data_IF_500313430751
#
_entry.id   IF_500313430751
#
_cell.length_a   1.000
_cell.length_b   1.000
_cell.length_c   1.000
_cell.angle_alpha   90.00
_cell.angle_beta   90.00
_cell.angle_gamma   90.00
#
_symmetry.space_group_name_H-M   'P 1'
#
loop_
_entity.id
_entity.type
_entity.pdbx_description
1 polymer ?
#
# COMPACT_ATOMS: atom_id res chain seq x y z
N UNK A 1 -14.37 -19.28 -7.83
CA UNK A 1 -15.17 -18.55 -6.38
C UNK A 1 -17.01 -18.58 -7.09
N UNK A 2 -16.99 -17.65 -7.71
CA UNK A 2 -18.57 -17.13 -8.09
C UNK A 2 -19.31 -18.44 -8.67
N UNK A 3 -18.47 -19.23 -9.20
CA UNK A 3 -19.28 -20.84 -8.79
C UNK A 3 -19.68 -21.68 -7.82
N UNK A 4 -19.10 -21.74 -7.33
CA UNK A 4 -18.93 -21.92 -5.54
C UNK A 4 -20.23 -21.11 -4.76
N UNK A 5 -20.40 -19.60 -4.51
CA UNK A 5 -20.71 -18.72 -4.17
C UNK A 5 -19.85 -18.70 -2.58
N UNK A 6 -18.95 -18.25 -2.54
CA UNK A 6 -17.83 -19.01 -1.56
C UNK A 6 -16.72 -18.14 -1.94
N UNK A 7 -15.75 -17.04 -1.33
CA UNK A 7 -14.58 -17.03 -1.52
C UNK A 7 -13.89 -15.53 -1.11
N UNK A 8 -12.96 -14.77 -0.88
CA UNK A 8 -12.14 -13.95 -0.57
C UNK A 8 -10.84 -13.37 -1.62
N UNK A 9 -10.89 -12.37 -2.02
CA UNK A 9 -9.80 -11.89 -3.00
C UNK A 9 -9.21 -11.16 -2.09
N UNK A 10 -8.08 -10.95 -1.34
CA UNK A 10 -7.08 -10.31 -0.80
C UNK A 10 -6.28 -9.39 -1.36
N UNK A 11 -6.29 -8.33 -2.05
CA UNK A 11 -5.57 -7.33 -2.94
C UNK A 11 -5.07 -6.35 -1.85
N UNK A 12 -3.20 -6.20 -2.37
CA UNK A 12 -2.39 -5.83 -1.34
C UNK A 12 -2.01 -4.36 -2.41
N UNK A 13 -2.88 -3.42 -1.71
CA UNK A 13 -2.52 -1.90 -1.66
C UNK A 13 -1.66 -1.42 -1.20
N UNK A 14 -1.81 -0.15 -0.72
CA UNK A 14 -0.78 0.79 0.47
C UNK A 14 -1.31 1.89 0.58
N UNK A 15 -0.98 2.59 1.90
CA UNK A 15 -1.09 4.02 2.27
C UNK A 15 -0.72 4.59 1.76
N UNK A 16 0.02 4.87 0.64
CA UNK A 16 0.21 5.45 -0.55
C UNK A 16 -0.96 5.98 -1.94
N UNK A 17 -2.04 4.90 -1.36
CA UNK A 17 -3.28 5.65 -2.00
C UNK A 17 -4.33 6.53 -1.58
N UNK A 18 -3.63 6.60 0.27
CA UNK A 18 -4.64 7.41 0.66
C UNK A 18 -4.23 8.81 1.13
N UNK A 19 -3.21 9.00 0.80
CA UNK A 19 -2.12 10.43 0.78
C UNK A 19 -1.17 10.13 -0.14
N UNK A 20 -0.23 11.46 -0.35
CA UNK A 20 0.44 11.25 -1.66
C UNK A 20 1.94 11.75 -0.74
N UNK A 21 2.83 11.45 -1.59
CA UNK A 21 4.13 11.82 -1.82
C UNK A 21 5.17 12.35 -2.38
N UNK A 22 5.87 13.39 -2.07
CA UNK A 22 6.63 13.73 -3.54
C UNK A 22 7.59 12.52 -4.34
N UNK A 23 7.81 12.64 -5.19
CA UNK A 23 9.24 11.52 -5.76
C UNK A 23 8.99 9.74 -6.16
N UNK A 24 7.49 9.86 -5.84
CA UNK A 24 7.13 8.36 -6.36
C UNK A 24 5.75 8.36 -6.31
N UNK A 25 4.96 8.94 -6.82
CA UNK A 25 3.21 9.31 -7.57
C UNK A 25 3.22 8.46 -8.64
N UNK A 26 4.03 8.06 -9.41
CA UNK A 26 3.24 6.97 -10.12
C UNK A 26 2.78 5.75 -9.25
N UNK A 27 4.46 5.36 -8.33
CA UNK A 27 3.53 4.08 -7.42
C UNK A 27 2.35 4.51 -6.73
N UNK A 28 2.28 5.51 -6.01
CA UNK A 28 0.94 6.00 -5.59
C UNK A 28 -0.57 6.05 -6.53
N UNK A 29 -0.16 5.80 -7.57
CA UNK A 29 -1.27 6.18 -8.57
C UNK A 29 -1.37 4.93 -9.00
N UNK A 30 -0.74 4.04 -8.91
CA UNK A 30 -1.10 2.39 -8.96
C UNK A 30 -1.31 1.85 -8.10
N UNK A 31 -1.38 2.31 -7.01
CA UNK A 31 -1.86 1.69 -5.50
C UNK A 31 -3.23 2.15 -5.54
N UNK A 32 -3.25 3.05 -5.85
CA UNK A 32 -4.88 4.13 -6.07
C UNK A 32 -5.50 3.37 -6.50
N UNK A 33 -4.79 2.95 -7.82
CA UNK A 33 -5.84 2.25 -8.86
C UNK A 33 -6.71 0.41 -8.48
N UNK A 34 -5.73 0.15 -7.93
CA UNK A 34 -5.51 -1.13 -7.41
C UNK A 34 -7.23 -0.70 -6.29
N UNK A 35 -7.17 0.01 -5.25
CA UNK A 35 -8.12 0.39 -4.26
C UNK A 35 -9.37 0.78 -4.84
N UNK A 36 -9.62 1.01 -6.18
CA UNK A 36 -10.83 1.53 -6.73
C UNK A 36 -11.24 0.37 -7.55
N UNK A 37 -10.19 -0.60 -7.78
CA UNK A 37 -10.30 -1.72 -8.69
C UNK A 37 -11.17 -2.66 -7.50
N UNK A 38 -10.35 -2.44 -6.11
CA UNK A 38 -11.15 -3.62 -5.39
C UNK A 38 -12.70 -3.11 -4.60
N UNK A 39 -13.01 -1.44 -4.30
CA UNK A 39 -13.85 -1.78 -4.18
C UNK A 39 -14.94 -1.42 -5.41
N UNK A 40 -14.62 -1.56 -6.49
CA UNK A 40 -15.84 -1.87 -7.55
C UNK A 40 -15.84 -3.57 -7.74
N UNK A 41 -15.02 -4.10 -7.54
CA UNK A 41 -15.07 -5.55 -7.85
C UNK A 41 -15.83 -5.79 -5.84
N UNK A 42 -15.75 -5.22 -5.28
CA UNK A 42 -16.40 -5.63 -4.09
C UNK A 42 -17.96 -5.49 -4.43
N UNK A 43 -18.30 -4.15 -5.09
CA UNK A 43 -19.65 -4.55 -5.26
C UNK A 43 -20.51 -5.20 -6.57
N UNK A 44 -19.40 -5.65 -7.18
CA UNK A 44 -19.81 -6.49 -8.23
C UNK A 44 -19.71 -8.18 -8.08
N UNK A 45 -19.12 -8.20 -7.13
CA UNK A 45 -19.07 -9.61 -6.28
C UNK A 45 -19.82 -9.74 -5.07
N UNK A 46 -20.29 -9.39 -4.64
CA UNK A 46 -21.28 -9.48 -3.51
C UNK A 46 -22.57 -10.08 -3.68
N UNK A 47 -23.42 -9.97 -5.03
CA UNK A 47 -24.23 -11.01 -5.12
C UNK A 47 -23.51 -12.82 -5.30
N UNK A 48 -22.88 -12.57 -5.94
CA UNK A 48 -22.14 -14.00 -5.41
C UNK A 48 -21.55 -14.89 -4.16
N UNK A 49 -21.65 -13.72 -3.22
CA UNK A 49 -20.96 -14.22 -2.61
C UNK A 49 -19.44 -14.55 -1.68
N UNK A 50 -18.99 -13.56 -2.67
CA UNK A 50 -17.62 -13.18 -3.07
C UNK A 50 -16.90 -12.18 -2.29
N UNK A 51 -16.23 -12.37 -1.37
CA UNK A 51 -15.79 -10.98 -0.53
C UNK A 51 -14.26 -10.32 -1.01
N UNK A 52 -14.51 -9.11 -1.04
CA UNK A 52 -13.01 -8.56 -1.48
C UNK A 52 -12.53 -7.54 -0.35
N UNK A 53 -11.13 -7.97 0.14
CA UNK A 53 -10.89 -6.85 1.05
C UNK A 53 -9.27 -6.36 0.64
N UNK A 54 -8.91 -5.00 0.78
CA UNK A 54 -7.93 -4.52 0.57
C UNK A 54 -7.18 -4.15 1.83
N UNK A 55 -5.51 -4.91 1.63
CA UNK A 55 -4.33 -5.04 2.79
C UNK A 55 -3.67 -3.65 2.11
N UNK A 56 -3.80 -2.55 3.14
CA UNK A 56 -3.09 -1.44 2.76
C UNK A 56 -1.72 -1.33 3.67
N UNK A 57 -0.80 -2.10 3.67
CA UNK A 57 0.54 -1.96 4.31
C UNK A 57 1.59 -0.11 4.36
N UNK A 58 1.09 0.19 5.76
CA UNK A 58 2.32 1.17 5.82
C UNK A 58 3.58 0.75 5.53
N UNK A 59 5.06 1.59 6.17
CA UNK A 59 6.22 1.01 5.98
C UNK A 59 6.31 -0.31 6.68
N UNK A 60 6.66 -1.29 5.84
CA UNK A 60 7.37 -2.38 6.39
C UNK A 60 8.78 -3.38 5.93
N UNK A 61 9.37 -4.18 6.41
CA UNK A 61 10.30 -4.36 5.98
C UNK A 61 10.41 -5.01 4.72
N UNK A 62 10.74 -5.58 3.34
CA UNK A 62 10.59 -5.73 2.64
C UNK A 62 11.70 -5.33 1.49
N UNK A 63 11.88 -6.57 0.42
CA UNK A 63 13.37 -6.95 -0.36
C UNK A 63 12.91 -6.27 -1.82
N UNK A 64 12.30 -5.47 -1.43
CA UNK A 64 11.84 -4.58 -2.78
C UNK A 64 12.59 -3.42 -3.44
N UNK A 65 12.77 -2.73 -2.58
CA UNK A 65 13.81 -1.60 -2.59
C UNK A 65 14.93 -1.67 -2.71
N UNK A 66 15.37 -2.87 -2.58
CA UNK A 66 17.38 -3.30 -2.41
C UNK A 66 16.87 -3.85 -4.67
N UNK A 67 16.05 -4.14 -4.65
CA UNK A 67 16.04 -4.37 -6.05
C UNK A 67 15.21 -3.45 -7.05
N UNK A 68 15.74 -2.20 -6.77
CA UNK A 68 15.35 -0.98 -7.31
C UNK A 68 17.26 -0.36 -8.30
N UNK A 69 17.04 0.15 -9.08
CA UNK A 69 18.75 0.63 -9.15
C UNK A 69 18.28 1.88 -8.73
N UNK A 70 19.60 2.30 -8.64
CA UNK A 70 20.06 3.44 -8.02
C UNK A 70 19.38 4.99 -8.74
N UNK A 71 19.01 5.55 -8.02
CA UNK A 71 18.32 6.77 -8.68
C UNK A 71 19.04 7.69 -8.77
N UNK A 72 19.44 7.86 -10.26
CA UNK A 72 20.59 9.12 -10.79
C UNK A 72 19.88 10.31 -11.24
N UNK A 73 19.88 11.35 -11.89
CA UNK A 73 19.35 12.47 -12.31
C UNK A 73 20.68 12.96 -13.27
N UNK A 74 20.10 13.37 -14.29
CA UNK A 74 21.09 14.13 -15.33
C UNK A 74 21.62 15.48 -14.72
N UNK A 75 22.54 15.98 -14.71
CA UNK A 75 23.62 16.89 -14.41
C UNK A 75 22.84 18.38 -14.01
N UNK A 76 22.02 18.57 -15.43
CA UNK A 76 21.27 19.72 -15.63
C UNK A 76 19.72 20.13 -15.42
N UNK A 77 19.90 18.44 -14.08
CA UNK A 77 18.69 18.25 -14.02
C UNK A 77 18.02 19.44 -12.76
N UNK A 78 16.89 20.08 -12.97
CA UNK A 78 16.19 20.76 -12.07
C UNK A 78 15.84 20.17 -10.51
N UNK A 79 15.58 19.22 -10.55
CA UNK A 79 15.77 18.32 -9.23
C UNK A 79 17.18 17.82 -8.67
N UNK A 80 18.05 17.80 -8.98
CA UNK A 80 19.77 17.67 -8.69
C UNK A 80 19.61 18.15 -7.40
N UNK A 81 19.94 19.36 -6.95
CA UNK A 81 19.34 19.61 -5.49
C UNK A 81 18.40 18.73 -4.11
N UNK A 82 17.45 18.21 -5.22
CA UNK A 82 16.85 17.09 -4.22
C UNK A 82 17.04 15.44 -3.99
N UNK A 83 18.24 15.21 -5.22
CA UNK A 83 18.39 13.78 -5.13
C UNK A 83 18.40 13.00 -3.69
N UNK A 84 19.09 13.63 -2.85
CA UNK A 84 18.93 13.03 -1.39
C UNK A 84 17.69 12.63 -0.70
N UNK A 85 16.48 13.69 -1.05
CA UNK A 85 15.30 13.27 -1.01
C UNK A 85 14.91 12.22 -1.38
N UNK A 86 15.02 12.25 -3.13
CA UNK A 86 14.36 10.90 -3.86
C UNK A 86 15.07 9.63 -3.22
N UNK A 87 16.44 9.70 -3.18
CA UNK A 87 16.74 8.25 -2.91
C UNK A 87 16.18 7.69 -1.77
N UNK A 88 15.95 8.61 -0.37
CA UNK A 88 15.95 8.62 0.93
C UNK A 88 14.38 8.02 0.47
N UNK A 89 13.47 8.94 -0.52
CA UNK A 89 11.98 8.20 -0.48
C UNK A 89 11.89 6.97 -0.92
N UNK A 90 12.68 6.64 -1.42
CA UNK A 90 13.10 5.43 -2.74
C UNK A 90 13.25 4.17 -1.42
N UNK A 91 14.34 4.59 -0.70
CA UNK A 91 14.86 3.97 0.38
C UNK A 91 13.87 3.92 1.62
N UNK A 92 12.73 4.51 1.52
CA UNK A 92 11.81 4.46 3.20
C UNK A 92 11.96 3.30 3.86
N UNK A 93 11.36 1.91 3.06
CA UNK A 93 11.08 0.78 3.73
C UNK A 93 12.46 -0.24 3.90
N UNK A 94 13.60 0.47 4.06
CA UNK A 94 15.12 0.06 3.93
C UNK A 94 15.79 1.13 5.48
N UNK A 95 14.79 1.59 5.99
CA UNK A 95 14.93 2.57 7.35
C UNK A 95 14.94 1.73 8.18
N UNK A 96 15.07 1.51 9.58
CA UNK A 96 14.84 0.58 10.75
C UNK A 96 13.67 1.08 11.55
N UNK A 97 12.96 2.15 11.25
CA UNK A 97 11.52 2.19 11.59
C UNK A 97 10.35 1.40 11.15
N UNK A 98 10.63 0.61 9.93
CA UNK A 98 9.44 0.02 9.13
C UNK A 98 9.31 -1.31 10.45
N UNK A 99 7.98 -1.74 9.87
CA UNK A 99 7.51 -2.91 10.61
C UNK A 99 7.93 -4.34 9.86
N UNK A 100 8.41 -5.42 11.11
CA UNK A 100 8.98 -6.39 10.71
C UNK A 100 7.32 -7.24 9.45
N UNK A 101 8.46 -8.07 8.44
CA UNK A 101 7.08 -8.59 7.96
C UNK A 101 6.63 -9.43 8.41
N UNK A 102 7.21 -10.37 9.54
CA UNK A 102 6.79 -11.46 10.52
C UNK A 102 5.45 -10.93 11.56
N UNK A 103 5.45 -10.16 11.90
CA UNK A 103 4.85 -9.20 12.80
C UNK A 103 3.48 -8.66 12.08
N UNK A 104 3.82 -7.70 10.77
CA UNK A 104 3.00 -7.60 9.82
C UNK A 104 2.16 -8.88 9.39
N UNK A 105 2.32 -9.62 9.25
CA UNK A 105 1.27 -11.32 8.60
C UNK A 105 0.78 -11.53 9.75
N UNK A 106 1.75 -11.84 11.44
CA UNK A 106 0.81 -11.92 12.56
C UNK A 106 -0.42 -11.38 12.89
N UNK A 107 -0.47 -9.85 12.60
CA UNK A 107 -1.52 -9.06 12.51
C UNK A 107 -2.48 -8.83 11.53
N UNK A 108 -2.17 -9.14 10.35
CA UNK A 108 -2.61 -9.02 9.31
C UNK A 108 -3.71 -10.27 8.91
N UNK A 109 -3.12 -11.26 8.52
CA UNK A 109 -3.44 -12.77 8.36
C UNK A 109 -4.97 -13.06 9.33
N UNK A 110 -4.63 -13.12 10.11
CA UNK A 110 -6.11 -13.55 11.08
C UNK A 110 -7.54 -12.50 10.81
N UNK A 111 -7.19 -11.32 10.60
CA UNK A 111 -7.87 -10.36 10.21
C UNK A 111 -8.70 -10.51 8.43
N UNK A 112 -7.99 -11.26 7.97
CA UNK A 112 -8.32 -11.40 6.76
C UNK A 112 -9.26 -12.45 6.46
N UNK A 113 -8.47 -13.73 7.80
CA UNK A 113 -9.50 -15.03 7.50
C UNK A 113 -10.62 -14.76 8.59
N UNK A 114 -10.57 -14.24 9.22
CA UNK A 114 -11.82 -13.77 10.06
C UNK A 114 -13.46 -14.01 9.43
N UNK A 115 -14.03 -14.22 10.19
CA UNK A 115 -15.21 -14.34 9.54
C UNK A 115 -16.50 -13.20 8.90
N UNK A 116 -15.97 -12.16 9.24
CA UNK A 116 -16.69 -11.11 8.77
C UNK A 116 -15.27 -9.78 7.97
N UNK A 117 -14.44 -9.94 7.42
CA UNK A 117 -13.24 -9.65 7.53
C UNK A 117 -13.67 -7.73 7.11
N UNK A 118 -12.76 -7.02 7.57
CA UNK A 118 -13.32 -5.44 7.27
C UNK A 118 -12.47 -5.05 5.68
N UNK A 119 -13.87 -4.48 4.69
CA UNK A 119 -13.26 -3.88 3.42
C UNK A 119 -11.40 -3.66 3.06
N UNK A 120 -11.33 -3.00 4.47
CA UNK A 120 -9.91 -2.22 4.10
C UNK A 120 -9.31 -2.96 5.62
N UNK A 121 -7.97 -3.06 5.42
CA UNK A 121 -6.77 -3.90 6.34
C UNK A 121 -5.65 -3.02 6.30
N UNK A 122 -5.38 -1.99 7.45
CA UNK A 122 -4.35 -1.05 7.19
C UNK A 122 -3.50 -0.87 8.15
N UNK A 123 -2.58 -1.41 8.42
CA UNK A 123 -0.88 -1.48 9.28
C UNK A 123 -0.08 -1.20 9.02
N UNK A 124 1.12 -1.11 9.90
CA UNK A 124 2.34 -1.00 9.34
C UNK A 124 2.84 0.42 10.01
N UNK A 125 4.44 0.66 9.77
CA UNK A 125 4.57 2.26 10.11
C UNK A 125 4.47 3.42 9.37
N UNK A 126 3.83 4.37 9.94
CA UNK A 126 3.08 5.63 9.47
C UNK A 126 1.74 5.35 9.02
N UNK A 127 1.11 3.98 9.17
CA UNK A 127 -0.46 3.96 8.26
C UNK A 127 -1.59 4.55 8.92
N UNK A 128 -1.35 5.14 10.28
CA UNK A 128 -2.23 5.53 10.73
C UNK A 128 -2.04 7.15 10.32
N UNK A 129 -1.16 7.72 10.21
CA UNK A 129 -0.45 9.13 9.40
C UNK A 129 -1.17 9.28 8.48
N UNK A 130 -0.89 8.11 7.58
CA UNK A 130 -1.04 8.53 6.13
C UNK A 130 -3.06 8.37 5.69
N UNK A 131 -3.94 7.47 6.55
CA UNK A 131 -5.12 7.39 7.04
C UNK A 131 -5.68 8.62 7.27
N UNK A 132 -4.93 9.50 8.09
CA UNK A 132 -5.83 11.20 8.88
C UNK A 132 -5.30 11.64 7.57
N UNK A 133 -3.95 12.07 6.89
CA UNK A 133 -3.56 12.65 5.71
C UNK A 133 -4.67 12.93 4.75
N UNK A 134 -5.04 11.91 4.40
CA UNK A 134 -6.23 11.67 3.37
C UNK A 134 -7.68 13.08 3.42
N UNK A 135 -7.51 13.51 4.92
CA UNK A 135 -8.80 14.18 5.06
C UNK A 135 -8.29 15.61 5.87
N UNK A 136 -6.83 15.85 5.20
CA UNK A 136 -6.21 17.14 5.23
C UNK A 136 -6.02 17.53 4.15
N UNK A 137 -5.76 19.00 4.05
CA UNK A 137 -5.50 19.65 3.11
C UNK A 137 -4.38 20.09 3.14
N UNK A 138 -4.05 18.78 1.84
CA UNK A 138 -2.30 19.54 1.78
C UNK A 138 -2.12 20.08 0.74
#
# INVERSE_FOLDING_TARGET
MIARRQGLVANIGSVSAFATTPWVGYYGASKAAVHVLSDTMRMELAPFNVRVVVVAPGGIEYNIASNQPEVTLAEDSPYKPAIEAIRARVKYSQTGSSTPTDRFARVVVPQILSPSPRAYIIYGNCSTLFRLLEYLPL
#
